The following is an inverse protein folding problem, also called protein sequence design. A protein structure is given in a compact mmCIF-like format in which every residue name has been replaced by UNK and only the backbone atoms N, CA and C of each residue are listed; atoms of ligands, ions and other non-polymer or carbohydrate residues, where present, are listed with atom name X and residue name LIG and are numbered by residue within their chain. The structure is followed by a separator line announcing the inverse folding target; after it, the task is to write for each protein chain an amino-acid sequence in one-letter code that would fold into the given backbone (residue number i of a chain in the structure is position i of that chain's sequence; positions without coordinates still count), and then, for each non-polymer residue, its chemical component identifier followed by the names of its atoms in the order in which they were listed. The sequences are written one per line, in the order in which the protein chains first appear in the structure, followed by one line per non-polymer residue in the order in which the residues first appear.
data_IF_469709698453
#
_entry.id   IF_469709698453
#
_cell.length_a   1.000
_cell.length_b   1.000
_cell.length_c   1.000
_cell.angle_alpha   90.00
_cell.angle_beta   90.00
_cell.angle_gamma   90.00
#
_symmetry.space_group_name_H-M   'P 1'
#
loop_
_entity.id
_entity.type
_entity.pdbx_description
1 polymer ?
#
# COMPACT_ATOMS: atom_id res chain seq x y z
N UNK A 1 -10.36 -21.46 -9.12
CA UNK A 1 -10.51 -20.01 -10.12
C UNK A 1 -10.64 -21.23 -11.62
N UNK A 2 -11.51 -20.71 -12.59
CA UNK A 2 -11.13 -20.97 -13.98
C UNK A 2 -10.92 -20.59 -15.14
N UNK A 3 -10.55 -20.94 -15.94
CA UNK A 3 -8.83 -20.16 -16.91
C UNK A 3 -9.31 -18.48 -17.26
N UNK A 4 -11.10 -18.16 -17.43
CA UNK A 4 -11.34 -16.97 -17.64
C UNK A 4 -10.89 -15.85 -16.26
N UNK A 5 -11.53 -16.47 -15.04
CA UNK A 5 -11.06 -15.40 -14.03
C UNK A 5 -9.46 -15.65 -13.88
N UNK A 6 -8.89 -16.38 -14.03
CA UNK A 6 -7.28 -16.29 -14.12
C UNK A 6 -6.65 -15.34 -14.92
N UNK A 7 -7.04 -15.65 -16.25
CA UNK A 7 -6.37 -14.29 -17.20
C UNK A 7 -7.43 -12.77 -16.97
N UNK A 8 -8.56 -12.95 -16.52
CA UNK A 8 -9.03 -11.50 -15.65
C UNK A 8 -8.08 -10.98 -14.81
N UNK A 9 -7.86 -12.00 -13.45
CA UNK A 9 -6.57 -11.44 -12.79
C UNK A 9 -5.32 -11.09 -13.08
N UNK A 10 -4.88 -12.08 -14.03
CA UNK A 10 -3.60 -11.52 -15.09
C UNK A 10 -3.46 -10.29 -15.28
N UNK A 11 -4.65 -9.69 -16.01
CA UNK A 11 -4.58 -8.58 -16.57
C UNK A 11 -4.70 -7.46 -15.66
N UNK A 12 -5.78 -7.58 -14.74
CA UNK A 12 -5.86 -6.65 -13.45
C UNK A 12 -4.63 -6.53 -13.00
N UNK A 13 -3.44 -7.44 -12.89
CA UNK A 13 -2.50 -7.25 -11.88
C UNK A 13 -1.24 -6.85 -12.66
N UNK A 14 -1.02 -6.88 -14.24
CA UNK A 14 -0.57 -6.22 -14.98
C UNK A 14 -1.16 -4.46 -15.40
N UNK A 15 -2.11 -4.10 -15.57
CA UNK A 15 -2.68 -2.77 -15.14
C UNK A 15 -2.76 -2.26 -13.76
N UNK A 16 -2.69 -2.65 -12.93
CA UNK A 16 -2.12 -2.31 -11.98
C UNK A 16 -0.42 -1.85 -11.94
N UNK A 17 0.13 -2.58 -11.38
CA UNK A 17 2.01 -2.44 -12.51
C UNK A 17 2.09 -1.24 -13.24
N UNK A 18 1.62 -1.55 -14.69
CA UNK A 18 1.47 -0.49 -15.07
C UNK A 18 1.35 1.22 -14.45
N UNK A 19 -0.23 1.32 -13.90
CA UNK A 19 -0.61 2.11 -12.75
C UNK A 19 0.18 3.01 -11.97
N UNK A 20 0.88 2.03 -11.08
CA UNK A 20 2.13 2.30 -9.89
C UNK A 20 3.35 2.54 -11.00
N UNK A 21 3.79 2.07 -11.89
CA UNK A 21 4.77 2.53 -12.71
C UNK A 21 4.62 3.62 -13.53
N UNK A 22 3.62 4.25 -13.97
CA UNK A 22 3.20 5.54 -14.26
C UNK A 22 3.45 7.09 -13.79
N UNK A 23 3.45 7.04 -12.59
CA UNK A 23 3.92 8.08 -11.65
C UNK A 23 5.68 8.47 -11.24
N UNK A 24 5.48 9.26 -10.65
CA UNK A 24 6.82 9.81 -9.81
C UNK A 24 6.01 9.41 -8.21
N UNK A 25 5.99 7.93 -7.76
CA UNK A 25 5.39 7.63 -6.45
C UNK A 25 6.36 7.93 -5.54
N UNK A 26 7.77 7.88 -6.01
CA UNK A 26 8.99 8.92 -4.57
C UNK A 26 8.19 10.11 -4.36
N UNK A 27 8.13 11.24 -4.93
CA UNK A 27 7.83 12.91 -4.96
C UNK A 27 6.28 12.36 -3.91
N UNK A 28 5.38 11.12 -4.54
CA UNK A 28 3.91 11.39 -3.34
C UNK A 28 4.46 10.73 -1.85
N UNK A 29 5.24 10.04 -2.16
CA UNK A 29 5.98 8.98 -0.44
C UNK A 29 6.47 10.02 0.00
N UNK A 30 6.96 10.88 -0.24
CA UNK A 30 8.01 11.97 -0.07
C UNK A 30 7.53 13.20 1.54
N UNK A 31 6.33 13.50 0.09
CA UNK A 31 5.05 14.90 0.37
C UNK A 31 4.25 14.31 1.73
N UNK A 32 3.65 13.24 1.47
CA UNK A 32 2.28 12.63 1.99
C UNK A 32 2.69 11.31 2.89
N UNK A 33 3.14 10.38 2.78
CA UNK A 33 3.30 8.98 3.27
C UNK A 33 4.36 8.87 4.39
N UNK A 34 5.82 9.68 4.27
CA UNK A 34 6.84 9.66 4.51
C UNK A 34 6.94 9.12 6.36
N UNK A 35 6.04 9.93 6.98
CA UNK A 35 6.27 9.70 8.67
C UNK A 35 5.81 8.32 8.73
N UNK A 36 4.52 7.84 7.92
CA UNK A 36 3.83 6.81 8.23
C UNK A 36 4.49 5.76 8.66
N UNK A 37 5.42 5.50 7.24
CA UNK A 37 6.49 4.30 7.51
C UNK A 37 7.48 4.48 8.89
N UNK A 38 7.98 5.23 9.61
CA UNK A 38 8.46 5.40 10.68
C UNK A 38 7.33 5.09 11.86
N UNK A 39 5.85 5.75 11.95
CA UNK A 39 5.39 5.74 12.75
C UNK A 39 5.01 3.94 12.53
N UNK A 40 4.87 3.21 11.40
CA UNK A 40 4.28 1.47 11.66
C UNK A 40 5.76 0.77 11.87
N UNK A 41 7.06 1.33 11.71
CA UNK A 41 7.59 1.09 12.29
C UNK A 41 8.14 0.56 13.63
N UNK A 42 8.23 1.96 13.96
CA UNK A 42 8.32 2.16 15.50
C UNK A 42 7.31 1.77 16.48
N UNK A 43 5.76 1.19 16.06
CA UNK A 43 5.17 0.39 16.40
C UNK A 43 5.61 -1.32 16.65
N UNK A 44 5.86 -1.33 15.76
CA UNK A 44 6.17 -3.05 15.77
C UNK A 44 7.97 -3.53 16.26
N UNK A 45 8.46 -2.36 16.68
CA UNK A 45 10.16 -2.44 17.34
C UNK A 45 10.85 -3.39 16.72
N UNK A 46 11.22 -3.15 15.68
CA UNK A 46 12.42 -4.24 14.75
C UNK A 46 13.61 -4.23 15.58
N UNK A 47 14.36 -5.52 15.79
CA UNK A 47 15.77 -5.34 16.54
C UNK A 47 16.51 -6.03 15.99
N UNK A 48 17.94 -5.38 15.82
CA UNK A 48 18.93 -5.88 15.05
C UNK A 48 18.88 -7.43 14.88
N UNK A 49 19.12 -7.67 13.57
CA UNK A 49 19.25 -9.10 12.71
C UNK A 49 17.90 -10.09 12.82
N UNK A 50 17.08 -9.12 13.27
CA UNK A 50 15.81 -9.77 12.59
C UNK A 50 15.58 -9.73 11.16
N UNK A 51 15.00 -10.93 10.24
CA UNK A 51 14.37 -10.86 8.99
C UNK A 51 13.14 -10.26 8.95
N UNK A 52 13.28 -8.96 7.88
CA UNK A 52 11.87 -8.28 7.51
C UNK A 52 11.78 -8.22 6.46
N UNK A 53 10.44 -8.37 6.13
CA UNK A 53 9.66 -8.56 5.01
C UNK A 53 8.64 -6.80 4.75
N UNK A 54 8.97 -6.13 4.05
CA UNK A 54 8.18 -5.41 3.60
C UNK A 54 7.34 -5.41 2.22
N UNK A 55 5.99 -5.79 2.32
CA UNK A 55 5.34 -6.08 1.33
C UNK A 55 4.63 -5.01 0.67
N UNK A 56 4.82 -5.44 -1.04
CA UNK A 56 4.21 -4.20 -1.93
C UNK A 56 5.08 -2.31 -1.17
N UNK A 57 6.49 -2.62 -1.04
CA UNK A 57 7.17 -1.70 -0.72
C UNK A 57 7.46 -0.39 -0.80
N UNK A 58 6.85 -0.60 -2.95
CA UNK A 58 7.48 0.72 -3.69
C UNK A 58 8.43 1.21 -3.45
N UNK A 59 8.65 2.47 -3.23
CA UNK A 59 10.49 2.90 -2.91
C UNK A 59 10.92 2.72 -1.29
N UNK A 60 10.24 1.55 -0.55
CA UNK A 60 11.31 1.26 0.54
C UNK A 60 10.87 1.87 1.90
N UNK A 61 9.67 2.63 2.06
CA UNK A 61 9.93 3.97 2.97
C UNK A 61 9.29 2.84 4.15
N UNK A 62 8.58 2.14 4.41
CA UNK A 62 8.82 1.26 5.61
C UNK A 62 10.05 0.62 5.48
N UNK A 63 10.71 -0.49 4.81
CA UNK A 63 12.13 -0.99 4.21
C UNK A 63 13.27 -0.27 4.86
N UNK A 64 13.41 0.97 4.47
CA UNK A 64 14.63 1.69 4.81
C UNK A 64 14.60 2.06 6.08
N UNK A 65 13.20 1.73 6.80
CA UNK A 65 13.44 2.40 8.18
C UNK A 65 13.66 0.51 9.22
N UNK A 66 13.33 -0.21 8.79
CA UNK A 66 13.60 -1.02 9.36
C UNK A 66 15.25 -1.44 9.15
N UNK A 67 15.31 -1.49 8.09
CA UNK A 67 16.87 -1.67 7.93
C UNK A 67 17.62 -0.68 8.78
N UNK A 68 17.34 0.89 9.29
CA UNK A 68 18.11 1.71 10.21
C UNK A 68 18.07 1.15 11.02
N UNK A 69 17.04 0.55 11.91
CA UNK A 69 16.55 -0.46 12.95
C UNK A 69 17.89 -1.66 13.35
N UNK A 70 18.37 -1.88 11.90
CA UNK A 70 19.33 -3.03 11.94
C UNK A 70 18.94 -4.49 11.70
N UNK A 71 17.28 -4.23 11.23
CA UNK A 71 17.15 -5.51 10.94
C UNK A 71 17.26 -6.14 9.28
N UNK A 72 17.72 -7.03 9.06
CA UNK A 72 17.96 -7.64 7.37
C UNK A 72 16.73 -7.93 6.38
N UNK A 73 16.59 -6.99 5.70
CA UNK A 73 15.32 -6.48 5.32
C UNK A 73 15.51 -6.82 3.76
N UNK A 74 14.61 -7.58 3.32
CA UNK A 74 13.81 -7.76 2.19
C UNK A 74 12.29 -6.73 1.65
N UNK A 75 12.60 -6.08 0.74
CA UNK A 75 11.32 -5.37 0.50
C UNK A 75 11.04 -5.86 -0.95
N UNK A 76 9.30 -6.75 -1.14
CA UNK A 76 9.19 -7.39 -2.32
C UNK A 76 7.62 -6.14 -3.08
N UNK A 77 7.73 -5.77 -4.47
CA UNK A 77 6.56 -5.15 -5.05
C UNK A 77 6.35 -5.99 -6.49
N UNK A 78 5.07 -5.61 -7.09
CA UNK A 78 4.51 -6.00 -7.91
C UNK A 78 5.46 -5.22 -9.38
N UNK A 79 5.98 -3.75 -8.83
CA UNK A 79 6.81 -2.49 -9.66
C UNK A 79 7.78 -2.64 -9.11
N UNK A 80 8.55 -3.60 -10.51
CA UNK A 80 10.18 -3.22 -9.96
C UNK A 80 10.17 -2.27 -10.68
N UNK A 81 10.10 -1.59 -11.26
CA UNK A 81 9.92 -0.33 -11.73
C UNK A 81 10.43 1.21 -10.66
N UNK A 82 9.75 0.51 -9.03
CA UNK A 82 10.12 1.62 -8.45
C UNK A 82 11.43 1.30 -7.63
N UNK A 83 12.02 0.32 -7.61
CA UNK A 83 13.39 -0.14 -7.36
C UNK A 83 14.54 0.47 -7.53
N UNK A 84 14.28 1.84 -8.72
CA UNK A 84 15.57 2.13 -8.61
C UNK A 84 15.78 3.18 -7.84
N UNK A 85 14.67 3.95 -7.70
CA UNK A 85 14.65 5.24 -6.69
C UNK A 85 14.60 4.35 -5.32
N UNK A 86 14.08 3.57 -5.39
CA UNK A 86 14.15 2.97 -3.77
C UNK A 86 15.63 2.54 -3.17
N UNK A 87 16.31 1.74 -4.12
CA UNK A 87 17.85 2.07 -3.93
C UNK A 87 18.80 3.17 -3.84
N UNK A 88 18.43 4.00 -4.76
CA UNK A 88 19.21 5.46 -4.18
C UNK A 88 18.77 6.25 -2.87
N UNK A 89 16.92 6.07 -2.53
CA UNK A 89 17.11 6.67 -0.93
C UNK A 89 17.21 6.13 0.48
N UNK A 90 18.08 4.35 -0.60
CA UNK A 90 18.49 3.40 0.58
C UNK A 90 20.07 4.15 0.99
N UNK A 91 20.65 4.11 0.02
CA UNK A 91 22.14 4.53 -0.38
C UNK A 91 22.13 5.90 0.80
N UNK A 92 21.21 6.79 0.12
CA UNK A 92 21.32 8.08 1.01
C UNK A 92 20.65 8.04 1.95
N UNK A 93 20.58 7.45 2.84
CA UNK A 93 19.82 6.47 4.19
C UNK A 93 21.23 5.81 4.86
N UNK A 94 22.02 5.21 3.88
CA UNK A 94 22.99 4.60 4.45
C UNK A 94 23.07 2.65 4.72
N UNK A 95 21.89 2.59 4.30
CA UNK A 95 21.58 1.12 4.30
C UNK A 95 21.12 0.17 2.94
N UNK A 96 21.31 -0.92 2.99
CA UNK A 96 21.32 -1.87 2.03
C UNK A 96 20.37 -3.31 2.42
N UNK A 97 19.30 -3.20 1.33
CA UNK A 97 18.18 -4.20 1.31
C UNK A 97 18.54 -5.02 0.13
N UNK A 98 17.94 -5.88 0.47
CA UNK A 98 16.88 -6.75 -0.72
C UNK A 98 16.06 -6.11 -1.65
N UNK A 99 15.83 -6.49 -3.01
CA UNK A 99 14.70 -6.02 -3.43
C UNK A 99 14.35 -7.17 -4.91
N UNK A 100 12.97 -7.39 -4.35
CA UNK A 100 12.67 -8.55 -5.16
C UNK A 100 11.02 -8.32 -5.58
N UNK A 101 11.35 -8.65 -6.91
CA UNK A 101 9.60 -8.46 -7.64
C UNK A 101 8.97 -9.89 -7.22
N UNK A 102 7.63 -9.61 -6.62
CA UNK A 102 7.05 -10.57 -6.62
C UNK A 102 5.86 -9.95 -6.36
N UNK A 103 4.29 -10.79 -5.91
CA UNK A 103 2.93 -10.67 -6.12
C UNK A 103 2.65 -11.04 -4.76
N UNK A 104 1.98 -9.91 -3.78
CA UNK A 104 1.16 -9.96 -2.23
C UNK A 104 0.54 -11.52 -2.77
N UNK A 105 -0.34 -11.39 -3.33
CA UNK A 105 -1.16 -12.70 -3.24
C UNK A 105 -0.58 -14.16 -3.79
N UNK A 106 0.87 -13.73 -4.10
CA UNK A 106 1.52 -15.57 -4.09
C UNK A 106 3.53 -14.99 -4.27
N UNK A 107 3.40 -14.62 -2.85
CA UNK A 107 4.77 -14.48 -2.26
C UNK A 107 5.93 -15.41 -2.86
N UNK A 108 6.97 -15.19 -3.20
CA UNK A 108 8.13 -15.89 -3.31
C UNK A 108 9.25 -15.88 -2.93
N UNK A 109 8.33 -16.44 -1.01
CA UNK A 109 9.16 -16.78 -0.19
C UNK A 109 8.74 -18.73 0.71
N UNK A 110 9.51 -18.89 1.56
CA UNK A 110 8.86 -20.19 2.29
C UNK A 110 8.09 -19.69 3.42
N UNK A 111 7.15 -20.98 4.22
CA UNK A 111 6.87 -20.80 5.34
C UNK A 111 7.10 -20.29 6.23
N UNK A 112 7.05 -19.13 7.37
CA UNK A 112 7.15 -19.10 8.32
C UNK A 112 9.21 -18.81 7.50
N UNK A 113 9.19 -18.02 7.42
CA UNK A 113 10.72 -17.30 6.81
C UNK A 113 11.09 -15.94 7.67
N UNK A 114 9.96 -15.20 7.64
CA UNK A 114 10.22 -13.86 8.31
C UNK A 114 10.19 -13.18 10.18
N UNK A 115 10.52 -12.69 10.71
CA UNK A 115 10.67 -12.44 12.31
C UNK A 115 9.46 -11.28 12.13
N UNK A 116 9.24 -10.41 11.07
CA UNK A 116 8.30 -9.57 11.12
C UNK A 116 8.10 -9.07 9.49
N UNK A 117 6.94 -9.06 9.21
CA UNK A 117 6.18 -8.31 8.34
C UNK A 117 5.56 -7.30 8.07
N UNK A 118 5.67 -6.27 7.41
CA UNK A 118 5.55 -4.81 7.21
C UNK A 118 4.47 -4.69 5.95
N UNK A 119 3.16 -4.00 5.85
CA UNK A 119 3.32 -3.18 4.69
C UNK A 119 1.88 -1.97 4.88
N UNK A 120 3.03 -0.88 4.61
CA UNK A 120 2.31 0.49 4.36
C UNK A 120 1.67 0.94 2.70
N UNK A 121 0.59 1.08 3.22
CA UNK A 121 -0.99 1.82 2.21
C UNK A 121 -0.38 0.47 1.09
N UNK A 122 0.19 -0.20 0.72
CA UNK A 122 0.33 -1.72 -0.07
C UNK A 122 0.10 -3.14 -0.40
N UNK A 123 0.00 -3.53 0.42
CA UNK A 123 -0.92 -5.11 0.12
C UNK A 123 -2.44 -4.43 0.16
N UNK A 124 -2.90 -3.98 0.55
CA UNK A 124 -4.23 -3.42 0.54
C UNK A 124 -4.46 -3.26 -0.77
N UNK A 125 -3.51 -3.11 -2.11
CA UNK A 125 -4.45 -2.38 -3.36
C UNK A 125 -4.06 -4.46 -4.05
N UNK A 126 -4.17 -5.39 -3.25
CA UNK A 126 -3.85 -6.49 -4.23
C UNK A 126 -5.42 -6.82 -3.90
N UNK A 127 -5.86 -8.10 -4.95
CA UNK A 127 -7.16 -7.51 -5.28
C UNK A 127 -7.99 -8.42 -4.78
N UNK A 128 -7.77 -9.82 -3.89
CA UNK A 128 -7.79 -10.68 -3.30
C UNK A 128 -7.05 -10.60 -2.24
N UNK A 129 -7.94 -10.03 -0.81
CA UNK A 129 -8.13 -9.78 -0.16
C UNK A 129 -7.68 -11.27 1.17
N UNK A 130 -8.19 -12.41 0.96
CA UNK A 130 -8.36 -13.15 1.86
C UNK A 130 -6.57 -14.29 1.53
N UNK A 131 -6.64 -14.15 0.15
CA UNK A 131 -5.42 -14.56 -0.46
C UNK A 131 -3.89 -13.89 -0.14
N UNK A 132 -4.24 -12.65 -0.07
CA UNK A 132 -3.31 -11.88 0.55
C UNK A 132 -3.15 -12.01 2.17
N UNK A 133 -4.00 -11.69 2.52
CA UNK A 133 -4.03 -12.16 4.73
C UNK A 133 -3.28 -13.55 4.31
N UNK A 134 -3.74 -14.60 3.81
CA UNK A 134 -3.02 -16.21 4.48
C UNK A 134 -1.74 -16.04 3.76
N UNK A 135 -1.02 -14.80 2.90
CA UNK A 135 0.55 -15.11 2.12
C UNK A 135 0.89 -14.13 3.19
N UNK A 136 0.69 -13.08 3.86
CA UNK A 136 1.18 -12.78 5.16
C UNK A 136 1.26 -13.23 6.40
N UNK A 137 0.56 -14.25 6.67
CA UNK A 137 0.29 -14.70 7.37
C UNK A 137 1.36 -16.24 7.57
N UNK A 138 1.13 -16.65 6.17
CA UNK A 138 2.13 -18.18 5.66
C UNK A 138 3.65 -17.91 5.99
N UNK A 139 4.50 -16.48 5.46
CA UNK A 139 5.75 -16.41 5.82
C UNK A 139 6.19 -15.84 6.86
N UNK A 140 4.96 -15.43 7.93
CA UNK A 140 5.48 -14.79 9.42
C UNK A 140 6.05 -16.12 10.37
N UNK A 141 6.94 -16.34 10.87
CA UNK A 141 7.18 -17.00 11.57
C UNK A 141 6.66 -17.53 13.22
N UNK A 142 5.62 -18.43 13.69
CA UNK A 142 5.90 -18.45 14.72
C UNK A 142 6.72 -17.73 15.72
N UNK A 143 5.49 -16.76 16.83
CA UNK A 143 6.28 -16.09 17.44
C UNK A 143 6.42 -14.69 16.70
N UNK A 144 6.45 -14.59 15.58
CA UNK A 144 6.92 -13.64 14.73
C UNK A 144 5.59 -12.41 14.60
N UNK A 145 5.87 -11.29 14.08
CA UNK A 145 4.77 -10.24 14.33
C UNK A 145 4.95 -9.28 12.98
N UNK A 146 3.29 -8.75 12.61
CA UNK A 146 3.59 -7.79 11.62
C UNK A 146 2.26 -6.51 12.29
N UNK A 147 3.22 -5.44 10.97
CA UNK A 147 2.14 -4.06 11.41
C UNK A 147 1.96 -4.33 9.68
N UNK A 148 0.53 -3.48 9.64
CA UNK A 148 0.14 -3.15 8.36
C UNK A 148 -0.51 -1.50 8.39
N UNK A 149 -0.39 -0.78 7.38
CA UNK A 149 -1.06 0.55 7.75
C UNK A 149 -2.06 0.24 6.44
N UNK A 150 -3.63 0.42 6.66
CA UNK A 150 -4.14 0.95 5.62
C UNK A 150 -5.25 1.93 5.69
N UNK A 151 -5.79 2.36 4.31
CA UNK A 151 -6.46 4.01 4.36
C UNK A 151 -7.89 3.00 4.83
N UNK A 152 -8.55 4.12 5.95
CA UNK A 152 -10.25 3.95 6.65
C UNK A 152 -11.08 4.23 5.38
N UNK A 153 -12.40 3.16 5.54
CA UNK A 153 -13.34 3.50 4.20
C UNK A 153 -14.48 4.44 4.63
N UNK A 154 -14.39 5.23 5.43
CA UNK A 154 -14.92 6.36 6.19
C UNK A 154 -14.19 7.72 6.39
N UNK A 155 -12.67 7.62 6.06
CA UNK A 155 -11.27 8.88 5.85
C UNK A 155 -11.73 9.57 4.96
N UNK A 156 -11.03 10.35 4.65
CA UNK A 156 -10.59 11.20 3.22
C UNK A 156 -10.42 10.71 2.36
N UNK A 157 -9.26 9.19 2.47
CA UNK A 157 -8.86 8.32 1.63
C UNK A 157 -9.96 7.45 0.57
N UNK A 158 -10.82 7.25 1.96
CA UNK A 158 -12.40 6.49 1.63
C UNK A 158 -13.19 7.25 0.48
N UNK A 159 -13.21 8.55 0.88
CA UNK A 159 -14.05 9.66 -0.17
C UNK A 159 -13.23 9.89 -1.16
N UNK A 160 -11.99 10.00 -1.41
CA UNK A 160 -11.12 10.15 -2.50
C UNK A 160 -11.60 8.85 -4.31
N UNK A 161 -10.97 7.33 -2.81
CA UNK A 161 -11.51 6.49 -3.91
C UNK A 161 -12.90 6.26 -4.68
N UNK A 162 -13.52 6.24 -3.56
CA UNK A 162 -15.24 6.38 -4.09
C UNK A 162 -15.37 7.40 -5.42
N UNK A 163 -14.99 8.53 -5.17
CA UNK A 163 -15.39 9.98 -5.85
C UNK A 163 -14.85 9.64 -7.49
N UNK A 164 -13.15 9.52 -6.92
CA UNK A 164 -12.64 9.34 -8.40
C UNK A 164 -12.87 7.92 -8.76
N UNK A 165 -13.31 6.82 -8.32
CA UNK A 165 -13.84 5.60 -8.65
C UNK A 165 -15.02 5.91 -9.48
N UNK A 166 -16.04 6.95 -9.50
CA UNK A 166 -17.18 6.69 -9.84
C UNK A 166 -17.05 7.22 -11.67
N UNK A 167 -15.47 8.07 -11.75
CA UNK A 167 -15.23 8.24 -13.26
C UNK A 167 -14.61 6.73 -14.08
N UNK A 168 -14.41 6.00 -13.68
CA UNK A 168 -13.83 4.71 -14.03
C UNK A 168 -14.57 3.82 -14.37
N UNK A 169 -14.17 2.83 -14.97
CA UNK A 169 -14.44 1.67 -15.16
C UNK A 169 -15.01 0.77 -13.57
N UNK A 170 -16.05 0.14 -13.68
CA UNK A 170 -16.31 -0.71 -11.98
C UNK A 170 -15.17 -1.94 -12.37
N UNK A 171 -14.22 -2.04 -11.48
CA UNK A 171 -13.41 -3.12 -10.79
C UNK A 171 -14.02 -4.53 -10.96
N UNK A 172 -13.25 -5.19 -11.79
CA UNK A 172 -14.24 -7.32 -11.86
C UNK A 172 -14.27 -7.59 -10.85
N UNK A 173 -15.34 -8.17 -10.25
CA UNK A 173 -15.72 -8.69 -9.38
C UNK A 173 -14.80 -9.54 -8.47
N UNK A 174 -13.79 -9.93 -9.14
CA UNK A 174 -12.71 -10.66 -7.71
C UNK A 174 -11.87 -9.50 -7.28
N UNK A 175 -11.98 -8.33 -7.38
CA UNK A 175 -11.39 -7.08 -7.24
C UNK A 175 -11.93 -6.78 -5.73
N UNK A 176 -11.49 -6.37 -4.44
CA UNK A 176 -12.27 -6.06 -3.40
C UNK A 176 -12.08 -4.78 -3.21
N UNK A 177 -12.56 -3.71 -2.99
CA UNK A 177 -12.31 -2.46 -2.57
C UNK A 177 -10.92 -2.24 -1.58
N UNK A 178 -9.69 -1.41 -2.02
CA UNK A 178 -8.19 -1.67 -1.32
C UNK A 178 -8.68 -1.06 0.21
N UNK A 179 -9.80 0.15 0.92
CA UNK A 179 -10.01 0.52 2.11
C UNK A 179 -10.83 -0.14 2.87
N UNK A 180 -11.57 -1.57 2.68
CA UNK A 180 -11.82 -2.57 3.28
C UNK A 180 -11.00 -3.14 4.37
N UNK A 181 -9.07 -3.39 4.36
CA UNK A 181 -7.99 -3.20 5.12
C UNK A 181 -8.20 -2.21 6.65
N UNK A 182 -8.27 -1.04 5.80
CA UNK A 182 -8.82 0.02 7.18
C UNK A 182 -10.41 -0.24 7.96
N UNK A 183 -10.87 -1.53 7.99
CA UNK A 183 -12.35 -2.07 9.16
C UNK A 183 -11.47 -3.23 9.33
N UNK A 184 -11.66 -2.74 10.93
CA UNK A 184 -11.38 -3.74 11.55
C UNK A 184 -11.97 -5.03 11.38
N UNK A 185 -13.40 -5.18 11.50
CA UNK A 185 -14.27 -6.49 11.32
C UNK A 185 -13.72 -6.90 10.11
N UNK A 186 -13.28 -6.43 8.73
CA UNK A 186 -13.16 -7.19 7.61
C UNK A 186 -11.90 -7.16 8.11
N UNK A 187 -10.64 -6.82 8.32
CA UNK A 187 -8.78 -7.42 8.73
C UNK A 187 -9.40 -8.61 9.41
N UNK A 188 -10.37 -8.70 10.96
CA UNK A 188 -10.29 -9.74 11.68
C UNK A 188 -10.18 -11.23 10.92
N UNK A 189 -11.86 -10.97 9.75
CA UNK A 189 -12.49 -12.14 9.29
C UNK A 189 -11.24 -12.80 8.11
N UNK A 190 -10.55 -11.88 7.45
CA UNK A 190 -9.56 -11.68 6.40
C UNK A 190 -8.15 -12.93 7.06
N UNK A 191 -8.04 -12.93 8.24
CA UNK A 191 -7.07 -13.32 9.25
C UNK A 191 -7.41 -14.33 10.35
N UNK A 192 -8.55 -14.97 10.15
CA UNK A 192 -9.53 -15.92 11.03
C UNK A 192 -8.94 -17.51 10.68
N UNK A 193 -8.31 -17.73 11.53
CA UNK A 193 -7.65 -19.19 11.73
C UNK A 193 -6.27 -19.36 10.94
N UNK A 194 -5.73 -18.66 11.24
CA UNK A 194 -4.16 -18.17 10.29
C UNK A 194 -3.20 -18.17 11.57
N UNK A 195 -3.68 -18.37 12.72
CA UNK A 195 -2.81 -18.22 14.34
C UNK A 195 -2.63 -16.96 14.53
N UNK A 196 -2.34 -16.09 13.88
CA UNK A 196 -2.58 -14.19 13.73
C UNK A 196 -3.42 -13.73 14.72
N UNK A 197 -3.33 -13.22 16.17
CA UNK A 197 -3.94 -12.48 17.16
C UNK A 197 -3.79 -11.01 16.34
N UNK A 198 -4.66 -10.42 16.32
CA UNK A 198 -5.00 -9.19 16.27
C UNK A 198 -4.86 -8.23 17.13
N UNK A 199 -4.25 -6.69 16.66
CA UNK A 199 -4.62 -5.64 17.47
C UNK A 199 -4.63 -4.50 16.80
N UNK A 200 -5.36 -3.21 16.76
CA UNK A 200 -5.56 -2.24 16.10
C UNK A 200 -5.85 -1.09 16.35
N UNK A 201 -5.13 -0.07 15.85
CA UNK A 201 -4.80 1.48 16.35
C UNK A 201 -5.56 2.16 15.19
N UNK A 202 -5.92 3.67 15.00
CA UNK A 202 -6.33 4.48 14.57
C UNK A 202 -5.56 5.30 14.49
N UNK A 203 -4.97 6.17 13.71
CA UNK A 203 -3.97 7.40 13.51
C UNK A 203 -4.19 8.03 12.27
N UNK A 204 -3.65 8.92 12.69
CA UNK A 204 -3.94 10.18 11.10
C UNK A 204 -2.39 10.51 10.86
N UNK A 205 -2.16 11.14 9.26
CA UNK A 205 -1.11 11.81 8.99
C UNK A 205 -1.85 12.88 8.55
N UNK A 206 -1.18 14.09 8.41
CA UNK A 206 -1.25 15.26 7.91
C UNK A 206 -0.40 15.64 5.99
N UNK A 207 -1.42 15.53 5.30
CA UNK A 207 -0.48 15.65 3.96
C UNK A 207 0.11 17.24 3.79
N UNK A 208 1.25 16.88 3.44
CA UNK A 208 1.81 18.47 3.23
C UNK A 208 0.88 19.29 2.56
N UNK A 209 0.63 20.38 2.56
CA UNK A 209 -0.34 21.31 2.22
C UNK A 209 0.28 21.99 0.39
N UNK A 210 -0.64 22.49 -0.34
CA UNK A 210 -0.35 23.01 -1.43
C UNK A 210 -0.89 24.21 -1.35
N UNK A 211 -0.06 24.99 -2.13
CA UNK A 211 -0.45 26.35 -1.87
C UNK A 211 -1.49 27.25 -2.50
N UNK A 212 -2.03 26.12 -3.44
CA UNK A 212 -3.94 26.34 -4.37
C UNK A 212 -4.37 25.17 -4.56
N UNK A 213 -5.54 24.71 -4.62
CA UNK A 213 -6.04 23.30 -5.49
C UNK A 213 -5.50 22.92 -6.60
N UNK A 214 -4.98 24.44 -7.71
CA UNK A 214 -4.80 23.86 -9.10
C UNK A 214 -3.15 23.05 -9.17
N UNK A 215 -2.64 23.72 -7.53
CA UNK A 215 -1.15 23.36 -7.86
C UNK A 215 -1.35 21.66 -7.45
N UNK A 216 -2.24 21.54 -6.47
CA UNK A 216 -2.64 20.47 -5.72
C UNK A 216 -2.79 19.54 -6.92
N UNK A 217 -3.94 19.62 -7.82
CA UNK A 217 -4.80 18.81 -8.88
C UNK A 217 -3.42 18.31 -9.36
N UNK A 218 -2.69 19.54 -10.24
CA UNK A 218 -1.45 19.48 -11.29
C UNK A 218 -0.56 17.69 -10.62
N UNK A 219 -0.57 18.57 -9.21
CA UNK A 219 1.10 17.29 -8.71
C UNK A 219 0.38 16.14 -8.81
N UNK A 220 -0.99 15.55 -8.16
CA UNK A 220 -1.37 14.66 -7.86
C UNK A 220 -1.91 14.17 -9.80
N UNK A 221 -2.08 14.82 -10.24
CA UNK A 221 -2.57 14.45 -11.82
C UNK A 221 -1.71 13.92 -12.79
N UNK A 222 -0.18 14.33 -12.13
CA UNK A 222 0.87 14.12 -13.10
C UNK A 222 1.68 13.50 -12.26
N UNK A 223 1.81 13.19 -10.96
CA UNK A 223 2.72 12.44 -9.78
C UNK A 223 2.04 11.33 -9.61
N UNK A 224 0.85 10.79 -9.11
CA UNK A 224 -0.07 9.57 -8.20
C UNK A 224 -1.02 8.49 -10.00
N UNK A 225 -0.19 7.46 -9.80
CA UNK A 225 -0.32 6.78 -11.10
C UNK A 225 -1.92 6.49 -11.20
N UNK A 226 -2.60 6.30 -10.12
CA UNK A 226 -3.89 6.27 -10.46
C UNK A 226 -4.75 7.47 -10.80
N UNK A 227 -4.39 8.71 -10.35
CA UNK A 227 -5.12 10.24 -11.01
C UNK A 227 -4.74 10.19 -12.34
N UNK A 228 -3.14 9.78 -12.90
CA UNK A 228 -2.89 10.02 -13.96
C UNK A 228 -3.64 9.49 -15.32
N UNK A 229 -3.64 7.89 -14.65
CA UNK A 229 -4.87 7.05 -15.56
C UNK A 229 -6.27 7.89 -15.67
N UNK A 230 -6.47 7.95 -14.43
CA UNK A 230 -8.54 8.53 -14.10
C UNK A 230 -8.37 9.74 -15.19
N UNK A 231 -7.16 10.66 -15.44
CA UNK A 231 -7.09 12.16 -16.29
C UNK A 231 -7.21 10.98 -17.83
N UNK A 232 -6.30 11.05 -18.08
CA UNK A 232 -6.27 10.52 -19.29
C UNK A 232 -7.65 9.71 -19.98
N UNK A 233 -8.37 9.10 -19.14
CA UNK A 233 -9.62 8.18 -19.28
C UNK A 233 -10.47 9.29 -19.34
N UNK A 234 -10.59 10.40 -18.35
CA UNK A 234 -11.77 10.98 -18.33
C UNK A 234 -11.36 11.99 -19.54
N UNK A 235 -10.15 12.70 -19.52
CA UNK A 235 -9.85 13.76 -21.31
C UNK A 235 -10.42 12.85 -22.35
N UNK A 236 -10.04 11.34 -22.58
CA UNK A 236 -10.53 11.19 -23.79
C UNK A 236 -12.50 10.54 -23.89
N UNK A 237 -13.26 10.70 -22.54
CA UNK A 237 -14.20 10.80 -22.96
C UNK A 237 -15.41 11.51 -22.58
N UNK A 238 -14.29 13.55 -22.37
CA UNK A 238 -14.38 14.61 -22.38
C UNK A 238 -15.25 14.86 -20.54
N UNK A 239 -14.90 14.13 -20.01
CA UNK A 239 -14.93 14.39 -18.47
C UNK A 239 -14.47 14.60 -17.98
N UNK A 240 -13.20 14.66 -18.21
CA UNK A 240 -12.00 15.76 -16.99
C UNK A 240 -12.64 16.60 -16.24
N UNK A 241 -13.21 17.74 -16.82
CA UNK A 241 -13.97 19.04 -16.34
C UNK A 241 -14.61 18.17 -15.11
N UNK A 242 -15.32 17.87 -15.15
CA UNK A 242 -16.25 16.90 -14.05
C UNK A 242 -15.09 16.53 -12.92
N UNK A 243 -14.22 15.59 -13.12
CA UNK A 243 -13.35 15.15 -12.65
C UNK A 243 -12.76 16.23 -11.75
N UNK A 244 -11.87 16.95 -12.64
CA UNK A 244 -11.55 18.40 -12.32
C UNK A 244 -12.14 19.15 -11.07
N UNK A 245 -13.09 19.48 -10.86
CA UNK A 245 -14.36 19.99 -10.26
C UNK A 245 -14.18 19.26 -9.50
N UNK A 246 -14.16 17.91 -9.31
CA UNK A 246 -14.33 16.70 -7.97
C UNK A 246 -13.23 16.75 -6.85
N UNK A 247 -12.15 16.89 -7.95
CA UNK A 247 -11.03 16.76 -7.41
C UNK A 247 -10.48 18.16 -6.77
N UNK A 248 -10.60 19.29 -6.97
CA UNK A 248 -10.58 20.71 -6.56
C UNK A 248 -11.46 20.82 -5.04
N UNK A 249 -12.47 20.13 -4.75
CA UNK A 249 -13.34 20.02 -3.62
C UNK A 249 -12.79 19.20 -2.74
N UNK A 250 -12.14 17.83 -3.19
CA UNK A 250 -11.61 17.41 -2.05
C UNK A 250 -10.38 17.69 -2.00
N UNK A 251 -9.45 18.64 -2.84
CA UNK A 251 -8.55 19.14 -1.91
C UNK A 251 -8.53 20.80 -1.80
N UNK A 252 -9.66 21.10 -1.53
CA UNK A 252 -9.96 22.58 -0.84
C UNK A 252 -10.07 22.34 0.60
N UNK A 253 -10.13 21.25 1.14
CA UNK A 253 -10.90 20.75 1.98
C UNK A 253 -9.18 20.58 3.08
N UNK A 254 -9.02 21.36 4.32
CA UNK A 254 -8.40 20.52 5.51
C UNK A 254 -8.33 19.40 6.26
N UNK A 255 -8.14 18.28 5.35
CA UNK A 255 -8.34 16.83 5.60
C UNK A 255 -7.14 16.17 6.18
N UNK A 256 -7.51 16.09 7.56
CA UNK A 256 -6.27 14.10 8.13
C UNK A 256 -6.19 13.26 7.24
N UNK A 257 -5.59 12.46 6.55
CA UNK A 257 -5.66 11.10 6.23
C UNK A 257 -6.18 10.07 7.42
N UNK A 258 -6.75 9.85 7.75
CA UNK A 258 -7.19 8.65 8.95
C UNK A 258 -6.61 7.07 7.75
N UNK A 259 -6.21 6.08 8.87
CA UNK A 259 -5.94 4.99 8.46
C UNK A 259 -5.64 3.97 10.35
N UNK A 260 -6.20 2.68 9.25
CA UNK A 260 -5.71 1.91 10.47
C UNK A 260 -4.56 1.11 10.52
N UNK A 261 -4.17 1.48 11.57
CA UNK A 261 -2.57 0.17 12.09
C UNK A 261 -2.98 -1.03 12.25
N UNK A 262 -2.96 -2.05 11.63
CA UNK A 262 -3.34 -3.78 12.19
C UNK A 262 -1.83 -4.02 12.81
N UNK A 263 -1.90 -4.70 14.17
CA UNK A 263 -0.74 -5.22 14.79
C UNK A 263 -1.21 -6.50 14.69
N UNK A 264 -0.08 -7.90 14.38
CA UNK A 264 -0.52 -9.41 14.46
C UNK A 264 0.51 -9.73 15.00
N UNK A 265 0.41 -11.22 15.93
CA UNK A 265 0.83 -11.43 16.31
C UNK A 265 1.12 -13.02 16.33
N UNK A 266 2.18 -13.91 15.50
CA UNK A 266 1.56 -15.54 15.19
C UNK A 266 1.80 -16.12 16.56
N UNK A 267 0.89 -16.85 16.70
CA UNK A 267 0.94 -17.49 17.95
C UNK A 267 2.23 -18.44 17.76
N UNK A 268 2.86 -19.29 18.86
CA UNK A 268 4.10 -19.80 19.17
C UNK A 268 3.54 -21.24 19.10
N UNK A 269 4.37 -22.56 18.21
CA UNK A 269 3.58 -23.73 17.83
C UNK A 269 4.05 -24.29 18.98
#
# INVERSE_FOLDING_TARGET
MNEVALAELAKLKQGARATWAAGDFPAIAQRQLWEVGARVVGRIDVRPGEDVLDVACGTGNAAIRAARAGGAVVGVDLTPELFEAGRKLAADAGVELEWVQGDAEELPFADDEFDVVLSTFGAMFAPRHDVTAHELARVLRPGGRMALASWTPEGAMGEFFRTVGAFLPPPPPIAEPPTLWGSEQHVRELFAGTGVELSFERDTVSPVPFDSEDEAIEFMTTKFGPLIMARQMTEASGRWGELRGVLGELYGRENEFEYLVTIGHKEER
#
